data_IF_965325172239
#
_entry.id   IF_965325172239
#
_cell.length_a   1.000
_cell.length_b   1.000
_cell.length_c   1.000
_cell.angle_alpha   90.00
_cell.angle_beta   90.00
_cell.angle_gamma   90.00
#
_symmetry.space_group_name_H-M   'P 1'
#
loop_
_entity.id
_entity.type
_entity.pdbx_description
1 polymer ?
#
# COMPACT_ATOMS: atom_id res chain seq x y z
N UNK A 1 43.50 7.47 28.35
CA UNK A 1 43.01 6.73 29.57
C UNK A 1 41.73 5.93 29.40
N UNK A 2 41.40 4.86 29.88
CA UNK A 2 40.48 4.10 29.35
C UNK A 2 39.52 4.67 30.66
N UNK A 3 38.43 5.73 29.92
CA UNK A 3 37.04 6.21 30.88
C UNK A 3 36.11 6.87 30.56
N UNK A 4 36.24 6.95 28.74
CA UNK A 4 35.46 7.61 27.39
C UNK A 4 34.53 6.04 26.97
N UNK A 5 33.08 6.59 27.22
CA UNK A 5 32.31 5.38 26.17
C UNK A 5 32.42 5.18 25.08
N UNK A 6 33.33 5.45 23.84
CA UNK A 6 33.91 5.52 23.09
C UNK A 6 35.10 4.17 23.29
N UNK A 7 35.78 3.99 24.26
CA UNK A 7 36.96 3.20 24.59
C UNK A 7 36.18 1.99 24.76
N UNK A 8 35.25 1.80 25.48
CA UNK A 8 34.28 0.56 25.45
C UNK A 8 33.44 0.06 24.63
N UNK A 9 33.12 0.78 23.45
CA UNK A 9 32.37 0.12 22.16
C UNK A 9 33.23 -0.39 21.70
N UNK A 10 35.23 -0.11 21.59
CA UNK A 10 35.65 -1.04 21.10
C UNK A 10 36.69 -1.99 22.03
N UNK A 11 36.83 -2.36 22.72
CA UNK A 11 36.36 -3.51 23.96
C UNK A 11 35.20 -4.34 23.40
N UNK A 12 34.34 -3.93 23.24
CA UNK A 12 32.94 -4.63 22.77
C UNK A 12 33.56 -5.52 21.50
N UNK A 13 33.62 -4.87 20.86
CA UNK A 13 33.95 -5.10 19.21
C UNK A 13 35.17 -6.20 19.18
N UNK A 14 36.11 -5.55 19.50
CA UNK A 14 37.14 -6.62 20.12
C UNK A 14 37.11 -8.00 20.45
N UNK A 15 36.19 -7.88 21.75
CA UNK A 15 35.65 -8.86 22.60
C UNK A 15 35.20 -10.01 21.28
N UNK A 16 34.05 -9.31 20.66
CA UNK A 16 32.42 -10.18 19.86
C UNK A 16 33.48 -10.86 18.49
N UNK A 17 35.15 -10.06 18.10
CA UNK A 17 35.87 -10.91 17.12
C UNK A 17 36.44 -11.66 17.75
N UNK A 18 37.08 -11.66 18.85
CA UNK A 18 37.95 -13.19 19.87
C UNK A 18 36.66 -13.93 19.95
N UNK A 19 35.23 -13.94 20.40
CA UNK A 19 34.48 -14.92 20.74
C UNK A 19 34.09 -15.53 19.63
N UNK A 20 34.08 -14.94 18.69
CA UNK A 20 33.45 -14.89 17.12
C UNK A 20 33.95 -15.29 15.70
N UNK A 21 35.07 -15.02 16.02
CA UNK A 21 36.05 -14.69 14.64
C UNK A 21 35.65 -13.59 13.88
N UNK A 22 36.99 -13.16 12.81
CA UNK A 22 36.94 -11.83 11.70
C UNK A 22 35.74 -12.74 11.01
N UNK A 23 35.89 -13.85 10.83
CA UNK A 23 35.03 -14.06 9.59
C UNK A 23 33.67 -14.36 9.62
N UNK A 24 32.98 -14.27 10.87
CA UNK A 24 31.66 -14.51 11.36
C UNK A 24 31.06 -12.74 10.40
N UNK A 25 31.39 -11.95 10.45
CA UNK A 25 30.87 -10.81 10.26
C UNK A 25 30.52 -11.02 8.88
N UNK A 26 31.20 -11.08 7.97
CA UNK A 26 31.63 -11.17 6.37
C UNK A 26 30.38 -12.10 5.75
N UNK A 27 30.36 -13.36 7.03
CA UNK A 27 29.46 -14.45 6.28
C UNK A 27 28.16 -13.92 6.64
N UNK A 28 27.73 -13.30 7.77
CA UNK A 28 26.43 -12.89 7.92
C UNK A 28 25.91 -11.67 6.85
N UNK A 29 26.93 -11.05 6.58
CA UNK A 29 26.43 -10.18 5.63
C UNK A 29 26.19 -10.85 3.98
N UNK A 30 27.07 -11.98 3.75
CA UNK A 30 26.72 -12.44 2.43
C UNK A 30 25.86 -13.46 3.05
N UNK A 31 25.46 -13.61 3.41
CA UNK A 31 24.12 -14.50 3.57
C UNK A 31 22.74 -13.94 3.93
N UNK A 32 22.75 -12.87 4.77
CA UNK A 32 21.74 -11.86 4.70
C UNK A 32 21.90 -10.85 3.43
N UNK A 33 22.74 -10.61 2.58
CA UNK A 33 22.58 -10.28 0.60
C UNK A 33 21.95 -10.81 0.36
N UNK A 34 22.07 -12.25 0.12
CA UNK A 34 21.94 -12.78 -0.58
C UNK A 34 19.68 -13.68 -0.31
N UNK A 35 19.71 -13.79 1.06
CA UNK A 35 18.26 -13.73 1.64
C UNK A 35 17.24 -12.29 0.75
N UNK A 36 17.75 -11.28 1.52
CA UNK A 36 17.39 -10.07 0.93
C UNK A 36 17.49 -10.59 -0.62
N UNK A 37 18.23 -10.55 -1.21
CA UNK A 37 18.09 -10.86 -2.59
C UNK A 37 17.20 -11.56 -3.73
N UNK A 38 17.03 -12.94 -2.79
CA UNK A 38 16.41 -13.77 -3.24
C UNK A 38 14.88 -13.28 -2.88
N UNK A 39 14.72 -12.96 -1.45
CA UNK A 39 13.12 -12.17 -1.08
C UNK A 39 12.50 -11.06 -2.46
N UNK A 40 13.60 -10.42 -2.45
CA UNK A 40 13.49 -9.16 -3.52
C UNK A 40 12.76 -9.74 -4.92
N UNK A 41 13.52 -10.95 -5.39
CA UNK A 41 12.99 -11.66 -6.65
C UNK A 41 11.88 -12.22 -6.20
N UNK A 42 11.69 -12.93 -5.24
CA UNK A 42 10.32 -13.81 -5.03
C UNK A 42 9.25 -12.60 -4.74
N UNK A 43 9.53 -11.79 -4.12
CA UNK A 43 8.35 -10.72 -4.19
C UNK A 43 8.24 -9.96 -5.32
N UNK A 44 9.43 -9.73 -6.32
CA UNK A 44 8.77 -9.05 -7.56
C UNK A 44 8.02 -10.38 -8.65
N UNK A 45 8.18 -11.41 -8.19
CA UNK A 45 7.99 -12.68 -9.07
C UNK A 45 6.51 -12.84 -8.64
N UNK A 46 6.13 -13.04 -7.61
CA UNK A 46 5.29 -13.06 -6.65
C UNK A 46 3.49 -11.98 -7.31
N UNK A 47 4.36 -10.31 -7.50
CA UNK A 47 3.64 -9.40 -7.95
C UNK A 47 3.11 -9.69 -9.25
N UNK A 48 4.61 -10.04 -10.13
CA UNK A 48 3.74 -10.26 -11.71
C UNK A 48 3.17 -11.47 -11.29
N UNK A 49 2.99 -12.48 -10.82
CA UNK A 49 2.03 -13.54 -11.02
C UNK A 49 0.60 -12.73 -10.75
N UNK A 50 0.18 -12.45 -9.49
CA UNK A 50 -0.89 -11.55 -8.88
C UNK A 50 -1.62 -10.62 -10.03
N UNK A 51 -0.61 -10.17 -10.62
CA UNK A 51 -0.75 -9.38 -11.92
C UNK A 51 -1.01 -10.21 -13.18
N UNK A 52 -0.33 -10.92 -13.40
CA UNK A 52 -1.22 -11.86 -14.42
C UNK A 52 -2.24 -12.74 -14.06
N UNK A 53 -2.73 -13.13 -12.53
CA UNK A 53 -3.77 -13.67 -12.33
C UNK A 53 -4.44 -12.70 -12.39
N UNK A 54 -4.44 -11.31 -12.25
CA UNK A 54 -5.44 -10.31 -12.40
C UNK A 54 -6.15 -10.03 -13.86
N UNK A 55 -5.10 -10.30 -14.42
CA UNK A 55 -4.70 -9.75 -16.22
C UNK A 55 -6.12 -10.80 -17.03
N UNK A 56 -7.20 -12.34 -16.24
CA UNK A 56 -7.96 -12.35 -17.19
C UNK A 56 -9.16 -11.79 -16.65
N UNK A 57 -8.64 -10.67 -15.89
CA UNK A 57 -10.20 -9.75 -15.89
C UNK A 57 -9.64 -8.28 -15.95
N UNK A 58 -8.64 -7.95 -16.66
CA UNK A 58 -8.19 -6.51 -17.19
C UNK A 58 -9.47 -5.72 -18.28
N UNK A 59 -10.06 -6.67 -18.81
CA UNK A 59 -11.37 -5.99 -19.23
C UNK A 59 -12.80 -5.64 -18.33
N UNK A 60 -12.60 -6.26 -16.92
CA UNK A 60 -13.48 -5.47 -15.80
C UNK A 60 -13.34 -4.45 -15.00
N UNK A 61 -11.81 -3.99 -14.52
CA UNK A 61 -11.41 -2.77 -13.82
C UNK A 61 -11.80 -1.60 -14.65
N UNK A 62 -11.46 -1.61 -16.02
CA UNK A 62 -12.09 -0.25 -16.85
C UNK A 62 -13.04 0.02 -16.89
N UNK A 63 -14.51 -1.29 -17.18
CA UNK A 63 -15.57 -1.32 -16.74
C UNK A 63 -16.24 -0.78 -15.69
N UNK A 64 -15.44 -1.08 -14.64
CA UNK A 64 -15.90 -0.77 -13.27
C UNK A 64 -15.95 0.29 -13.35
N UNK A 65 -15.24 1.04 -13.33
CA UNK A 65 -14.52 2.84 -13.27
C UNK A 65 -15.40 3.21 -14.29
N UNK A 66 -16.10 3.01 -15.58
CA UNK A 66 -17.61 3.71 -16.25
C UNK A 66 -18.50 3.39 -15.35
N UNK A 67 -18.74 2.20 -15.15
CA UNK A 67 -20.11 2.06 -14.82
C UNK A 67 -20.19 2.89 -13.08
N UNK A 68 -19.12 2.97 -12.33
CA UNK A 68 -18.93 4.22 -11.17
C UNK A 68 -19.42 5.46 -11.68
N UNK A 69 -18.51 5.94 -12.41
CA UNK A 69 -18.89 7.08 -12.92
C UNK A 69 -20.26 7.48 -13.42
N UNK A 70 -21.29 6.64 -14.27
CA UNK A 70 -22.35 6.55 -14.63
C UNK A 70 -23.03 6.77 -13.55
N UNK A 71 -23.10 5.56 -12.64
CA UNK A 71 -24.07 5.64 -11.29
C UNK A 71 -24.12 6.84 -10.63
N UNK A 72 -22.75 7.31 -10.75
CA UNK A 72 -22.41 8.52 -9.99
C UNK A 72 -23.48 10.04 -10.70
N UNK A 73 -23.38 10.09 -12.00
CA UNK A 73 -24.01 11.04 -12.68
C UNK A 73 -26.14 10.57 -12.73
N UNK A 74 -26.38 9.24 -12.45
CA UNK A 74 -27.78 9.24 -12.34
C UNK A 74 -28.19 8.90 -10.55
N UNK A 75 -27.23 9.36 -9.54
CA UNK A 75 -27.38 9.29 -8.26
C UNK A 75 -27.61 11.35 -8.74
N UNK A 76 -27.15 12.21 -9.04
CA UNK A 76 -27.14 13.41 -9.65
C UNK A 76 -28.24 13.55 -9.84
N UNK A 77 -28.56 13.57 -11.03
CA UNK A 77 -29.81 13.20 -11.79
C UNK A 77 -31.17 13.15 -11.15
N UNK A 78 -31.28 12.10 -9.83
CA UNK A 78 -32.29 11.55 -9.54
C UNK A 78 -32.42 12.70 -8.03
N UNK A 79 -31.53 13.26 -7.98
CA UNK A 79 -31.56 14.19 -6.56
C UNK A 79 -31.93 15.44 -7.00
N UNK A 80 -31.95 15.86 -8.15
CA UNK A 80 -32.76 17.43 -9.15
C UNK A 80 -33.61 17.06 -9.15
N UNK A 81 -34.35 15.59 -9.94
CA UNK A 81 -35.48 15.54 -9.87
C UNK A 81 -36.72 15.47 -8.53
N UNK A 82 -35.60 15.00 -7.49
CA UNK A 82 -36.77 14.93 -6.40
C UNK A 82 -36.92 16.46 -5.54
N UNK A 83 -35.84 17.53 -5.99
CA UNK A 83 -35.97 19.39 -5.85
C UNK A 83 -36.95 19.24 -6.18
N UNK A 84 -36.97 19.44 -7.62
CA UNK A 84 -37.85 19.71 -8.30
C UNK A 84 -39.35 19.67 -8.16
N UNK A 85 -39.55 17.96 -7.74
CA UNK A 85 -40.69 17.51 -7.65
C UNK A 85 -41.24 18.40 -5.77
N UNK A 86 -40.06 18.51 -4.97
CA UNK A 86 -40.82 19.27 -3.94
C UNK A 86 -41.24 20.27 -3.69
N UNK A 87 -40.36 21.45 -4.90
CA UNK A 87 -40.80 22.89 -5.17
C UNK A 87 -41.68 22.82 -5.52
N UNK A 88 -42.61 22.00 -6.30
CA UNK A 88 -43.94 21.80 -6.82
C UNK A 88 -44.51 21.68 -6.14
N UNK A 89 -44.28 20.84 -4.86
CA UNK A 89 -45.43 20.34 -3.86
C UNK A 89 -45.53 21.74 -2.98
N UNK A 90 -44.65 22.34 -2.61
CA UNK A 90 -44.58 22.90 -1.91
C UNK A 90 -45.39 25.00 -2.71
N UNK A 91 -45.57 24.86 -3.96
CA UNK A 91 -46.04 25.80 -4.73
C UNK A 91 -47.64 25.35 -4.77
N UNK A 92 -47.71 24.46 -4.90
CA UNK A 92 -49.14 23.62 -4.90
C UNK A 92 -50.20 23.67 -3.86
N UNK A 93 -49.58 23.30 -2.22
CA UNK A 93 -49.30 23.78 -1.30
C UNK A 93 -50.10 24.81 -0.75
N UNK A 94 -49.47 26.21 -1.01
CA UNK A 94 -49.66 27.45 -1.39
C UNK A 94 -50.76 27.96 -1.99
N UNK A 95 -51.36 27.34 -3.34
CA UNK A 95 -52.17 27.73 -4.07
C UNK A 95 -53.75 26.85 -3.60
N UNK A 96 -53.56 26.39 -2.24
CA UNK A 96 -54.69 25.68 -1.72
C UNK A 96 -55.35 26.50 -0.24
N UNK A 97 -54.42 27.11 -0.06
CA UNK A 97 -54.77 28.00 1.52
C UNK A 97 -54.73 29.26 0.75
#
# INVERSE_FOLDING_TARGET
MIGNPSDWVIIIIVALILFFGTSKIPELFRSMGRAIGEFKKGRLEAEMEMQQMQQPSNAAVTQQGDKVAELQKQIEELQKQLEQLKKQQEVQTQKQQ
#
